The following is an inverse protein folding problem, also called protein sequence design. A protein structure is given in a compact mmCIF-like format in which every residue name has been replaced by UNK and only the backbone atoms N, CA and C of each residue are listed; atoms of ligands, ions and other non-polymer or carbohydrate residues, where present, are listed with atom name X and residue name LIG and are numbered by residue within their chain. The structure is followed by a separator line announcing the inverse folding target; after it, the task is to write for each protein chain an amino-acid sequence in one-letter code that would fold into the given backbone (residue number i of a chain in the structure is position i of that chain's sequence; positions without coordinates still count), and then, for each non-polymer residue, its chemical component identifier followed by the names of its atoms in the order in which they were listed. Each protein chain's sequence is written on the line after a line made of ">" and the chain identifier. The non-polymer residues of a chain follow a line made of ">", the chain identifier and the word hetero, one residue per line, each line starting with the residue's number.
data_IF_993222121952
#
_entry.id   IF_993222121952
#
_cell.length_a   1.000
_cell.length_b   1.000
_cell.length_c   1.000
_cell.angle_alpha   90.00
_cell.angle_beta   90.00
_cell.angle_gamma   90.00
#
_symmetry.space_group_name_H-M   'P 1'
#
loop_
_entity.id
_entity.type
_entity.pdbx_description
1 polymer ?
#
# COMPACT_ATOMS: atom_id res chain seq x y z
N UNK A 1 -7.49 -44.81 -0.66
CA UNK A 1 -8.03 -43.71 0.38
C UNK A 1 -8.85 -43.00 -0.67
N UNK A 2 -9.69 -42.30 0.12
CA UNK A 2 -11.27 -41.88 -1.06
C UNK A 2 -10.85 -40.16 -0.45
N UNK A 3 -11.06 -39.66 -1.34
CA UNK A 3 -10.40 -38.08 -1.21
C UNK A 3 -12.49 -37.52 -1.52
N UNK A 4 -12.93 -36.69 -0.61
CA UNK A 4 -14.07 -35.79 -0.80
C UNK A 4 -13.38 -34.47 -1.34
N UNK A 5 -14.11 -34.15 -2.59
CA UNK A 5 -13.93 -33.07 -2.57
C UNK A 5 -15.45 -32.15 -2.73
N UNK A 6 -15.08 -30.89 -2.46
CA UNK A 6 -16.05 -29.59 -2.29
C UNK A 6 -16.65 -29.14 -3.79
N UNK A 7 -17.18 -29.22 -3.95
CA UNK A 7 -17.91 -28.88 -5.33
C UNK A 7 -18.50 -27.18 -5.23
N UNK A 8 -18.08 -26.09 -5.75
CA UNK A 8 -18.81 -24.45 -5.31
C UNK A 8 -19.55 -24.73 -6.27
N UNK A 9 -21.18 -24.09 -5.70
CA UNK A 9 -22.29 -23.28 -6.11
C UNK A 9 -21.84 -22.54 -6.94
N UNK A 10 -23.04 -21.82 -8.72
CA UNK A 10 -22.35 -20.78 -9.37
C UNK A 10 -22.63 -19.48 -8.42
N UNK A 11 -23.34 -19.55 -7.58
CA UNK A 11 -23.29 -18.41 -6.56
C UNK A 11 -22.15 -18.07 -5.58
N UNK A 12 -21.67 -18.78 -5.68
CA UNK A 12 -20.71 -19.12 -4.70
C UNK A 12 -19.32 -18.16 -5.48
N UNK A 13 -19.37 -18.60 -6.49
CA UNK A 13 -18.08 -17.86 -7.68
C UNK A 13 -18.35 -16.68 -7.97
N UNK A 14 -17.14 -16.03 -7.70
CA UNK A 14 -17.53 -14.63 -8.08
C UNK A 14 -16.72 -14.12 -9.28
N UNK A 15 -17.14 -13.21 -10.07
CA UNK A 15 -16.39 -12.66 -11.34
C UNK A 15 -15.32 -12.45 -11.28
N UNK A 16 -14.10 -13.00 -12.07
CA UNK A 16 -13.27 -12.33 -11.85
C UNK A 16 -12.63 -10.92 -12.64
N UNK A 17 -13.69 -10.78 -13.28
CA UNK A 17 -13.49 -9.45 -14.26
C UNK A 17 -13.30 -8.45 -13.62
N UNK A 18 -13.54 -7.91 -12.26
CA UNK A 18 -13.56 -6.79 -11.53
C UNK A 18 -12.00 -6.57 -11.24
N UNK A 19 -11.17 -7.27 -11.02
CA UNK A 19 -10.09 -7.45 -10.53
C UNK A 19 -8.57 -8.05 -11.71
N UNK A 20 -9.65 -8.36 -12.89
CA UNK A 20 -8.38 -9.11 -14.21
C UNK A 20 -7.46 -7.90 -14.62
N UNK A 21 -5.87 -7.91 -14.20
CA UNK A 21 -5.12 -7.32 -15.26
C UNK A 21 -5.33 -7.13 -16.48
N UNK A 22 -4.89 -6.03 -16.74
CA UNK A 22 -4.62 -5.62 -18.13
C UNK A 22 -4.11 -6.82 -19.19
N UNK A 23 -4.74 -7.46 -20.41
CA UNK A 23 -3.49 -8.31 -21.12
C UNK A 23 -2.45 -7.19 -21.35
N UNK A 24 -1.42 -8.22 -21.39
CA UNK A 24 0.34 -7.74 -21.65
C UNK A 24 0.64 -8.83 -22.84
N UNK A 25 1.56 -8.13 -23.45
CA UNK A 25 2.09 -9.03 -24.22
C UNK A 25 3.21 -9.37 -23.86
N UNK A 26 3.79 -10.55 -23.13
CA UNK A 26 5.14 -10.94 -22.31
C UNK A 26 6.73 -11.40 -23.67
N UNK A 27 7.67 -10.98 -23.41
CA UNK A 27 8.58 -11.86 -24.07
C UNK A 27 9.27 -12.49 -23.14
N UNK A 28 10.03 -14.04 -23.95
CA UNK A 28 10.05 -15.17 -23.45
C UNK A 28 11.79 -14.76 -22.44
N UNK A 29 12.46 -13.56 -22.65
CA UNK A 29 13.23 -13.37 -21.31
C UNK A 29 12.60 -12.83 -20.13
N UNK A 30 11.57 -12.07 -20.05
CA UNK A 30 10.95 -11.67 -19.11
C UNK A 30 10.53 -13.21 -18.25
N UNK A 31 9.73 -13.35 -19.18
CA UNK A 31 9.15 -14.98 -18.39
C UNK A 31 10.50 -15.97 -17.84
N UNK A 32 11.76 -15.70 -18.14
CA UNK A 32 13.09 -16.62 -17.77
C UNK A 32 13.58 -15.97 -16.60
N UNK A 33 13.08 -14.09 -16.57
CA UNK A 33 13.58 -13.35 -15.21
C UNK A 33 12.80 -14.10 -14.28
N UNK A 34 11.60 -14.34 -14.60
CA UNK A 34 10.78 -14.20 -13.43
C UNK A 34 10.35 -16.04 -12.93
N UNK A 35 10.63 -16.85 -13.40
CA UNK A 35 11.22 -18.26 -13.14
C UNK A 35 12.60 -18.02 -12.23
N UNK A 36 13.72 -17.17 -12.59
CA UNK A 36 14.53 -17.49 -11.95
C UNK A 36 14.23 -16.45 -10.07
N UNK A 37 13.38 -15.88 -10.60
CA UNK A 37 12.76 -15.36 -9.02
C UNK A 37 11.86 -16.25 -8.56
N UNK A 38 10.85 -16.89 -9.04
CA UNK A 38 10.27 -18.00 -8.44
C UNK A 38 10.95 -18.57 -7.77
N UNK A 39 12.30 -19.47 -8.39
CA UNK A 39 12.90 -20.72 -7.52
C UNK A 39 13.49 -19.89 -6.65
N UNK A 40 14.27 -18.44 -6.66
CA UNK A 40 15.00 -18.11 -5.70
C UNK A 40 14.34 -17.72 -4.25
N UNK A 41 13.05 -18.04 -4.41
CA UNK A 41 11.78 -17.62 -3.55
C UNK A 41 11.18 -18.67 -2.98
N UNK A 42 11.29 -20.01 -4.16
CA UNK A 42 11.22 -21.06 -3.49
C UNK A 42 11.26 -21.73 -2.01
N UNK A 43 10.64 -22.16 -1.27
CA UNK A 43 10.37 -23.25 -0.35
C UNK A 43 10.14 -24.48 -0.46
N UNK A 44 11.16 -25.55 0.08
CA UNK A 44 11.29 -26.65 0.29
C UNK A 44 9.56 -27.45 1.16
N UNK A 45 9.73 -26.37 1.59
CA UNK A 45 8.48 -26.88 2.95
C UNK A 45 7.86 -25.65 3.63
N UNK A 46 6.47 -25.80 3.77
CA UNK A 46 5.89 -25.10 4.44
C UNK A 46 5.87 -24.89 5.78
N UNK A 47 6.93 -25.41 6.62
CA UNK A 47 7.13 -25.85 8.02
C UNK A 47 8.03 -25.48 8.92
N UNK A 48 7.32 -24.82 9.74
CA UNK A 48 8.28 -24.14 10.72
C UNK A 48 7.90 -22.76 11.74
N UNK A 49 8.37 -22.26 12.35
CA UNK A 49 8.00 -21.17 13.07
C UNK A 49 7.36 -20.30 12.43
N UNK A 50 7.71 -19.97 10.79
CA UNK A 50 7.30 -18.83 10.13
C UNK A 50 6.13 -18.63 9.60
N UNK A 51 5.45 -19.88 9.92
CA UNK A 51 4.03 -20.99 9.32
C UNK A 51 2.85 -21.11 10.55
N UNK A 52 3.02 -20.69 11.78
CA UNK A 52 2.41 -20.81 13.17
C UNK A 52 1.51 -20.03 13.12
N UNK A 53 -0.05 -20.71 13.68
CA UNK A 53 -1.06 -19.33 13.44
C UNK A 53 -1.23 -18.90 14.97
N UNK A 54 -0.47 -17.57 14.72
CA UNK A 54 0.03 -16.47 15.69
C UNK A 54 -1.54 -15.90 16.50
N UNK A 55 -2.50 -16.32 15.50
CA UNK A 55 -3.77 -15.39 16.31
C UNK A 55 -4.56 -17.08 17.10
N UNK A 56 -4.26 -17.89 16.78
CA UNK A 56 -4.65 -19.08 17.76
C UNK A 56 -4.11 -19.59 18.92
N UNK A 57 -2.75 -18.79 18.99
CA UNK A 57 -1.80 -18.83 19.59
C UNK A 57 -2.26 -17.21 21.54
N UNK A 58 -2.09 -16.46 20.19
CA UNK A 58 -2.70 -15.10 21.53
C UNK A 58 -3.76 -15.85 22.09
N UNK A 59 -4.59 -16.53 21.25
CA UNK A 59 -6.59 -16.60 21.98
C UNK A 59 -6.14 -17.82 23.35
N UNK A 60 -5.24 -18.91 22.79
CA UNK A 60 -4.86 -19.14 23.47
C UNK A 60 -4.42 -18.74 25.20
N UNK A 61 -2.97 -17.99 24.86
CA UNK A 61 -2.95 -17.36 25.73
C UNK A 61 -3.65 -16.34 26.71
N UNK A 62 -4.35 -15.76 26.07
CA UNK A 62 -5.90 -14.80 26.47
C UNK A 62 -6.85 -15.75 27.61
N UNK A 63 -7.05 -16.57 26.60
CA UNK A 63 -8.02 -18.06 28.05
C UNK A 63 -7.00 -18.29 29.19
N UNK A 64 -5.62 -18.58 28.98
CA UNK A 64 -5.24 -18.98 30.40
C UNK A 64 -5.13 -18.09 30.90
N UNK A 65 -4.41 -16.64 31.01
CA UNK A 65 -4.52 -15.44 31.36
C UNK A 65 -5.50 -15.49 32.28
N UNK A 66 -6.92 -15.73 31.39
CA UNK A 66 -8.53 -15.49 32.28
C UNK A 66 -8.18 -16.47 33.29
N UNK A 67 -8.16 -17.74 33.01
CA UNK A 67 -8.13 -19.19 33.56
C UNK A 67 -7.64 -18.75 34.94
N UNK A 68 -6.23 -18.02 35.29
CA UNK A 68 -5.73 -17.78 36.52
C UNK A 68 -5.72 -16.90 37.25
N UNK A 69 -6.54 -15.73 36.77
CA UNK A 69 -6.87 -14.42 37.35
C UNK A 69 -5.71 -13.80 36.71
N UNK A 70 -4.75 -13.65 35.80
CA UNK A 70 -3.32 -12.82 35.71
C UNK A 70 -3.76 -11.67 34.29
N UNK A 71 -2.54 -10.90 34.38
CA UNK A 71 -3.04 -9.91 33.94
C UNK A 71 -2.69 -10.64 32.08
N UNK A 72 -3.50 -9.48 31.55
CA UNK A 72 -3.60 -10.14 29.99
C UNK A 72 -2.58 -10.21 29.37
N UNK A 73 -2.32 -10.64 28.68
CA UNK A 73 -0.92 -10.92 27.35
C UNK A 73 -0.47 -9.63 26.67
N UNK A 74 0.04 -8.54 26.40
CA UNK A 74 0.10 -7.23 25.52
C UNK A 74 0.04 -7.37 24.26
N UNK A 75 -0.64 -6.65 23.83
CA UNK A 75 -1.30 -6.61 22.19
C UNK A 75 0.10 -6.06 21.38
N UNK A 76 0.63 -7.10 20.08
CA UNK A 76 1.72 -6.76 19.48
C UNK A 76 1.11 -5.52 18.95
N UNK A 77 2.11 -3.97 19.42
CA UNK A 77 1.95 -2.83 18.45
C UNK A 77 2.33 -2.65 17.17
N UNK A 78 2.16 -1.67 15.84
CA UNK A 78 2.11 -2.29 15.10
C UNK A 78 3.40 -1.32 15.02
N UNK A 79 4.41 -2.26 13.94
CA UNK A 79 5.72 -2.78 13.67
C UNK A 79 6.32 -1.07 13.49
N UNK A 80 7.66 -0.68 14.36
CA UNK A 80 8.38 0.91 14.11
C UNK A 80 8.77 0.78 12.88
N UNK A 81 7.99 1.74 12.05
CA UNK A 81 8.24 2.22 10.68
C UNK A 81 9.29 3.38 11.11
N UNK A 82 10.90 2.25 10.47
CA UNK A 82 12.27 2.94 10.41
C UNK A 82 11.72 4.30 8.74
N UNK A 83 12.52 5.35 8.81
CA UNK A 83 12.71 6.03 8.00
C UNK A 83 13.76 5.34 6.96
N UNK A 84 12.77 4.26 5.84
CA UNK A 84 13.47 3.27 4.97
C UNK A 84 14.34 4.64 3.74
N UNK A 85 13.79 5.89 3.36
CA UNK A 85 14.88 6.44 2.47
C UNK A 85 16.22 7.03 3.23
N UNK A 86 16.06 7.51 4.18
CA UNK A 86 17.22 7.91 5.19
C UNK A 86 18.29 6.54 5.62
N UNK A 87 17.79 5.39 5.94
CA UNK A 87 18.82 4.57 5.60
C UNK A 87 19.41 3.62 4.42
N UNK A 88 18.17 4.41 3.35
CA UNK A 88 18.88 4.01 1.74
C UNK A 88 20.03 4.72 1.41
N UNK A 89 19.69 5.97 1.65
CA UNK A 89 20.83 7.26 1.49
C UNK A 89 21.64 6.80 2.50
N UNK A 90 21.82 6.52 3.73
CA UNK A 90 23.27 5.90 4.39
C UNK A 90 24.26 4.70 4.06
N UNK A 91 23.12 4.17 3.26
CA UNK A 91 23.99 2.08 2.46
C UNK A 91 24.38 2.86 1.24
N UNK A 92 23.84 4.03 0.01
CA UNK A 92 24.16 4.28 -0.97
C UNK A 92 25.91 5.53 -0.52
N UNK A 93 25.89 6.02 0.65
CA UNK A 93 26.89 7.03 0.96
C UNK A 93 27.86 5.86 1.56
N UNK A 94 27.59 5.24 2.33
CA UNK A 94 28.67 3.99 2.61
C UNK A 94 29.27 3.08 1.50
N UNK A 95 28.14 2.76 0.14
CA UNK A 95 28.98 2.36 -0.74
C UNK A 95 30.13 3.05 -1.75
N UNK A 96 29.59 4.16 -1.52
CA UNK A 96 30.17 5.21 -2.54
C UNK A 96 31.46 5.93 -1.90
N UNK A 97 31.72 5.77 -0.66
CA UNK A 97 33.04 5.95 0.30
C UNK A 97 33.95 4.71 0.24
N UNK A 98 33.57 3.70 0.10
CA UNK A 98 33.76 2.37 -0.22
C UNK A 98 34.51 2.13 -1.45
N UNK A 99 33.94 3.02 -2.29
CA UNK A 99 34.64 2.70 -3.78
C UNK A 99 35.71 3.97 -3.80
N UNK A 100 36.01 4.80 -2.94
CA UNK A 100 36.81 5.79 -2.95
C UNK A 100 36.78 6.99 -3.50
N UNK A 101 35.16 7.14 -3.73
CA UNK A 101 34.76 8.44 -4.27
C UNK A 101 34.94 9.03 -3.68
N UNK A 102 35.29 10.42 -3.07
CA UNK A 102 35.54 11.52 -2.34
C UNK A 102 35.22 12.75 -3.38
N UNK A 103 34.28 13.29 -3.44
CA UNK A 103 33.79 14.15 -4.73
C UNK A 103 32.84 14.62 -3.99
N UNK A 104 32.33 15.78 -3.84
CA UNK A 104 31.50 17.04 -3.29
C UNK A 104 32.04 17.75 -4.95
N UNK A 105 30.13 16.90 -5.50
CA UNK A 105 29.92 17.44 -6.92
C UNK A 105 29.18 18.64 -7.06
N UNK A 106 29.82 19.70 -6.49
CA UNK A 106 29.01 21.17 -7.28
C UNK A 106 28.18 20.81 -7.85
N UNK A 107 27.01 21.54 -8.13
CA UNK A 107 25.61 21.58 -8.86
C UNK A 107 26.57 22.21 -10.04
N UNK A 108 27.39 22.06 -11.15
CA UNK A 108 27.83 22.99 -12.11
C UNK A 108 26.69 22.94 -13.06
N UNK A 109 25.99 24.35 -13.26
CA UNK A 109 24.96 24.84 -13.90
C UNK A 109 25.15 24.55 -15.51
N UNK A 110 24.79 24.80 -16.28
CA UNK A 110 24.30 25.06 -17.76
C UNK A 110 25.19 24.25 -19.20
N UNK A 111 24.76 24.38 -20.36
CA UNK A 111 23.63 25.30 -21.02
C UNK A 111 22.40 24.69 -21.59
N UNK A 112 21.62 25.32 -21.79
CA UNK A 112 20.51 25.26 -22.55
C UNK A 112 20.90 25.19 -24.07
N UNK A 113 20.27 24.93 -24.85
CA UNK A 113 19.67 24.58 -26.04
C UNK A 113 19.07 25.12 -26.80
N UNK A 114 18.43 26.33 -28.01
CA UNK A 114 17.96 27.14 -28.37
C UNK A 114 16.43 26.41 -29.36
N UNK A 115 15.25 26.87 -28.64
CA UNK A 115 14.21 26.56 -29.63
C UNK A 115 14.26 27.28 -30.61
N UNK A 116 13.88 27.10 -31.67
CA UNK A 116 13.10 27.16 -32.88
C UNK A 116 11.87 27.62 -32.65
N UNK A 117 11.67 29.10 -32.98
CA UNK A 117 10.48 29.60 -33.25
C UNK A 117 9.37 29.55 -34.76
N UNK A 118 8.43 28.69 -34.38
CA UNK A 118 7.28 29.32 -35.60
C UNK A 118 5.82 29.91 -34.76
N UNK A 119 5.55 31.22 -35.09
CA UNK A 119 4.86 31.89 -35.71
C UNK A 119 3.12 31.44 -35.20
N UNK A 120 2.39 32.01 -34.38
CA UNK A 120 0.70 32.44 -33.88
C UNK A 120 0.31 32.35 -34.95
N UNK A 121 -0.80 32.89 -35.39
CA UNK A 121 -2.15 33.66 -34.55
C UNK A 121 -3.36 33.19 -33.74
N UNK A 122 -3.71 33.76 -32.61
CA UNK A 122 -4.77 34.12 -31.94
C UNK A 122 -5.78 33.72 -32.43
N UNK A 123 -7.26 33.82 -31.57
CA UNK A 123 -8.79 34.51 -31.00
C UNK A 123 -9.00 33.92 -30.17
N UNK A 124 -8.94 34.59 -28.68
CA UNK A 124 -9.70 35.41 -28.45
C UNK A 124 -11.51 35.59 -28.15
N UNK A 125 -11.39 35.19 -26.65
CA UNK A 125 -12.45 35.63 -25.89
C UNK A 125 -11.91 35.67 -24.54
N UNK A 126 -12.55 36.91 -23.54
CA UNK A 126 -12.36 37.30 -22.35
C UNK A 126 -13.59 36.99 -21.14
N UNK A 127 -13.58 36.75 -19.57
CA UNK A 127 -14.34 36.70 -18.38
C UNK A 127 -15.57 37.61 -18.45
N UNK A 128 -16.43 37.12 -17.68
CA UNK A 128 -15.91 37.01 -16.22
C UNK A 128 -17.87 36.43 -15.72
N UNK A 129 -17.60 36.03 -14.43
CA UNK A 129 -18.37 35.58 -13.04
C UNK A 129 -19.74 35.78 -13.13
N UNK A 130 -20.37 35.21 -12.26
CA UNK A 130 -21.94 35.50 -11.67
C UNK A 130 -21.89 34.43 -10.51
N UNK A 131 -21.71 34.37 -9.20
CA UNK A 131 -22.71 35.15 -8.16
C UNK A 131 -24.17 34.46 -7.83
N UNK A 132 -23.88 33.60 -6.93
CA UNK A 132 -25.32 33.20 -5.75
C UNK A 132 -26.55 33.73 -6.35
N UNK A 133 -27.45 32.84 -5.83
CA UNK A 133 -28.03 32.41 -4.66
C UNK A 133 -29.81 31.60 -4.98
N UNK A 134 -30.04 30.62 -4.23
CA UNK A 134 -31.28 30.58 -3.49
C UNK A 134 -31.61 29.98 -2.29
N UNK A 135 -31.85 30.74 -1.41
CA UNK A 135 -32.79 30.22 0.29
C UNK A 135 -33.00 28.36 1.06
N UNK A 136 -33.21 28.48 1.59
CA UNK A 136 -33.70 29.18 3.07
C UNK A 136 -33.81 28.44 4.06
N UNK A 137 -33.75 28.72 5.12
CA UNK A 137 -34.76 28.27 6.29
C UNK A 137 -35.67 26.64 6.70
N UNK A 138 -35.54 25.92 7.57
CA UNK A 138 -35.94 25.43 8.18
C UNK A 138 -35.78 24.91 9.98
N UNK A 139 -35.58 26.46 10.47
CA UNK A 139 -35.76 26.25 11.76
C UNK A 139 -37.06 25.51 12.74
N UNK A 140 -36.81 24.41 13.69
CA UNK A 140 -37.41 24.19 14.10
C UNK A 140 -36.69 23.39 15.73
N UNK A 141 -36.87 24.42 16.45
CA UNK A 141 -36.39 24.00 17.81
C UNK A 141 -37.51 22.66 18.45
N UNK A 142 -36.71 22.10 19.37
CA UNK A 142 -37.33 21.38 20.51
C UNK A 142 -36.87 20.18 21.11
N UNK A 143 -35.99 20.95 21.99
CA UNK A 143 -36.50 20.44 23.69
C UNK A 143 -37.38 19.57 23.94
N UNK A 144 -36.86 18.88 25.20
CA UNK A 144 -35.59 18.57 26.54
C UNK A 144 -36.28 17.67 26.94
N UNK A 145 -35.72 17.21 27.93
CA UNK A 145 -36.20 16.29 29.63
C UNK A 145 -36.39 15.05 29.34
N UNK A 146 -35.21 14.30 29.19
CA UNK A 146 -35.65 13.23 30.65
C UNK A 146 -35.29 13.87 31.79
N UNK A 147 -35.58 13.51 32.73
CA UNK A 147 -35.45 11.79 33.67
C UNK A 147 -36.31 11.31 34.20
N UNK A 148 -36.51 10.28 35.00
CA UNK A 148 -36.60 9.54 36.56
C UNK A 148 -38.22 9.03 36.53
N UNK A 149 -38.25 8.37 36.89
CA UNK A 149 -38.92 7.42 38.28
C UNK A 149 -38.36 5.71 37.92
#
# INVERSE_FOLDING_TARGET
>A
MIALHGLLWPDEIRDPSAVAPAAAQLEEDEIDEALVLIEAMTLDSLEGPAFDDHYTDALHAVIEAKQEDRQLPPVAGPGRLVDLMAMLQQSVDKARTARGETGDADLHEAPATPAKKATAPKTARKAPAQTASSRNTGRTNGRRDTPAR
#
